data_IF_628472454227
#
_entry.id   IF_628472454227
#
_cell.length_a   1.000
_cell.length_b   1.000
_cell.length_c   1.000
_cell.angle_alpha   90.00
_cell.angle_beta   90.00
_cell.angle_gamma   90.00
#
_symmetry.space_group_name_H-M   'P 1'
#
loop_
_entity.id
_entity.type
_entity.pdbx_description
1 polymer ?
#
# COMPACT_ATOMS: atom_id res chain seq x y z
N UNK A 1 -13.99 5.93 -14.67
CA UNK A 1 -13.61 7.02 -14.49
C UNK A 1 -14.48 7.94 -15.12
N UNK A 2 -14.92 7.03 -16.75
CA UNK A 2 -15.32 8.43 -17.69
C UNK A 2 -17.35 8.54 -17.11
N UNK A 3 -17.94 8.13 -16.51
CA UNK A 3 -19.08 7.98 -15.42
C UNK A 3 -19.18 9.33 -15.47
N UNK A 4 -17.78 9.22 -13.99
CA UNK A 4 -17.95 10.22 -12.84
C UNK A 4 -17.52 11.66 -13.54
N UNK A 5 -16.91 11.84 -14.84
CA UNK A 5 -16.23 12.62 -15.24
C UNK A 5 -17.47 13.57 -16.02
N UNK A 6 -18.30 12.61 -16.97
CA UNK A 6 -19.73 13.14 -17.11
C UNK A 6 -20.64 13.50 -16.58
N UNK A 7 -20.33 13.28 -15.52
CA UNK A 7 -21.34 13.54 -14.03
C UNK A 7 -20.68 14.76 -13.06
N UNK A 8 -19.74 15.21 -13.61
CA UNK A 8 -18.81 16.44 -13.05
C UNK A 8 -18.73 15.71 -11.62
N UNK A 9 -17.85 14.70 -11.42
CA UNK A 9 -17.97 14.36 -10.05
C UNK A 9 -16.58 13.52 -10.01
N UNK A 10 -15.88 14.04 -8.67
CA UNK A 10 -14.49 13.14 -8.32
C UNK A 10 -14.89 11.95 -8.08
N UNK A 11 -14.46 10.46 -7.91
CA UNK A 11 -14.04 9.45 -7.18
C UNK A 11 -12.73 9.45 -6.80
N UNK A 12 -12.64 9.37 -5.27
CA UNK A 12 -11.36 9.32 -5.30
C UNK A 12 -11.39 7.98 -3.97
N UNK A 13 -11.11 6.65 -4.07
CA UNK A 13 -11.10 5.60 -3.69
C UNK A 13 -9.94 5.29 -2.48
N UNK A 14 -8.81 6.14 -2.68
CA UNK A 14 -7.80 5.63 -1.73
C UNK A 14 -7.36 7.07 -0.91
N UNK A 15 -8.29 7.24 0.50
CA UNK A 15 -7.79 8.84 0.85
C UNK A 15 -7.19 8.27 2.27
N UNK A 16 -6.45 7.47 2.70
CA UNK A 16 -6.35 7.10 3.29
C UNK A 16 -4.83 6.24 3.43
N UNK A 17 -4.17 5.88 4.67
CA UNK A 17 -2.49 5.22 5.03
C UNK A 17 -2.43 4.29 4.01
N UNK A 18 -3.47 3.65 2.97
CA UNK A 18 -2.94 2.83 2.31
C UNK A 18 -2.40 2.96 0.75
N UNK A 19 -3.39 4.39 0.68
CA UNK A 19 -2.83 4.91 -0.77
C UNK A 19 -1.58 6.66 -0.47
N UNK A 20 -2.40 7.64 0.57
CA UNK A 20 -2.14 8.58 0.21
C UNK A 20 -0.39 8.72 0.31
N UNK A 21 -0.06 8.10 1.11
CA UNK A 21 1.40 8.54 1.18
C UNK A 21 2.41 8.21 0.32
N UNK A 22 2.26 6.64 0.32
CA UNK A 22 2.76 6.05 -0.90
C UNK A 22 3.13 6.36 -2.62
N UNK A 23 1.18 6.78 -3.09
CA UNK A 23 1.27 7.85 -3.90
C UNK A 23 1.53 9.19 -4.32
N UNK A 24 1.91 9.95 -2.89
CA UNK A 24 2.57 11.49 -2.51
C UNK A 24 4.26 10.98 -2.80
N UNK A 25 4.89 9.69 -2.50
CA UNK A 25 5.78 9.11 -2.74
C UNK A 25 6.24 9.11 -3.90
N UNK A 26 5.37 8.09 -4.71
CA UNK A 26 5.69 7.66 -6.11
C UNK A 26 5.66 9.24 -7.23
N UNK A 27 4.35 10.22 -6.91
CA UNK A 27 4.31 11.57 -7.62
C UNK A 27 5.62 12.16 -7.32
N UNK A 28 6.20 12.47 -6.52
CA UNK A 28 7.61 13.08 -5.89
C UNK A 28 8.81 12.62 -6.21
N UNK A 29 8.86 11.44 -6.19
CA UNK A 29 10.06 10.67 -7.00
C UNK A 29 10.07 10.74 -8.67
N UNK A 30 8.79 10.20 -9.46
CA UNK A 30 8.47 10.41 -10.77
C UNK A 30 8.84 12.11 -10.98
N UNK A 31 8.34 13.24 -10.12
CA UNK A 31 8.87 14.35 -10.57
C UNK A 31 10.45 14.25 -10.80
N UNK A 32 10.83 13.78 -9.66
CA UNK A 32 12.51 13.94 -10.07
C UNK A 32 12.96 12.98 -10.79
N UNK A 33 12.59 12.20 -11.47
CA UNK A 33 13.07 11.60 -12.64
C UNK A 33 11.78 10.75 -13.32
N UNK A 34 11.49 11.96 -14.32
CA UNK A 34 10.13 11.84 -15.30
C UNK A 34 10.62 10.39 -16.34
N UNK A 35 11.87 9.88 -16.39
CA UNK A 35 12.04 9.02 -17.41
C UNK A 35 11.77 7.25 -17.06
N UNK A 36 11.81 7.02 -15.55
CA UNK A 36 11.49 5.88 -14.62
C UNK A 36 10.85 5.51 -15.44
N UNK A 37 11.11 3.66 -15.14
CA UNK A 37 10.37 2.97 -15.90
C UNK A 37 9.92 1.89 -14.79
N UNK A 38 10.69 2.01 -13.73
CA UNK A 38 10.15 1.35 -12.64
C UNK A 38 10.13 1.85 -11.31
N UNK A 39 9.35 1.63 -10.68
CA UNK A 39 8.86 1.72 -9.36
C UNK A 39 8.74 0.78 -7.88
N UNK A 40 9.65 1.10 -6.97
CA UNK A 40 9.19 0.05 -5.86
C UNK A 40 8.97 0.90 -4.94
N UNK A 41 7.81 0.65 -4.00
CA UNK A 41 6.77 0.94 -2.69
C UNK A 41 7.21 0.44 -1.50
N UNK A 42 7.39 0.62 -0.62
CA UNK A 42 7.22 -0.05 0.74
C UNK A 42 6.80 0.26 1.71
N UNK A 43 6.26 0.15 2.46
CA UNK A 43 5.96 0.58 4.12
C UNK A 43 6.07 -0.29 5.27
N UNK A 44 6.59 -0.14 6.46
CA UNK A 44 5.88 -0.74 7.21
C UNK A 44 5.21 0.23 8.89
N UNK A 45 4.60 -0.41 9.46
CA UNK A 45 3.83 0.13 10.70
C UNK A 45 5.28 -0.10 11.99
N UNK A 46 5.61 0.76 13.00
CA UNK A 46 6.58 0.31 13.94
C UNK A 46 5.38 0.76 15.01
N UNK A 47 5.45 -0.42 15.82
CA UNK A 47 4.74 0.00 17.25
C UNK A 47 3.46 -0.20 16.91
N UNK A 48 3.00 -0.18 15.90
CA UNK A 48 1.53 -0.56 15.97
C UNK A 48 0.68 -1.98 16.50
N UNK A 49 -0.07 -2.03 16.26
CA UNK A 49 -1.08 -3.40 16.08
C UNK A 49 -2.43 -2.86 14.57
N UNK A 50 -2.39 -4.87 14.06
CA UNK A 50 -3.93 -4.19 13.30
C UNK A 50 -5.19 -3.92 13.86
N UNK A 51 -6.14 -3.40 13.38
CA UNK A 51 -7.16 -3.38 13.38
C UNK A 51 -7.84 -5.00 13.18
N UNK A 52 -9.00 -4.69 13.54
CA UNK A 52 -9.63 -6.07 13.23
C UNK A 52 -10.55 -6.11 12.06
N UNK A 53 -10.95 -4.87 10.94
CA UNK A 53 -11.25 -4.71 9.91
C UNK A 53 -9.86 -5.04 9.02
N UNK A 54 -8.67 -4.59 9.36
CA UNK A 54 -7.44 -4.93 8.83
C UNK A 54 -6.70 -6.33 8.88
N UNK A 55 -7.26 -7.04 9.83
CA UNK A 55 -6.58 -8.41 9.83
C UNK A 55 -8.21 -9.33 9.26
N UNK A 56 -9.33 -9.17 9.57
CA UNK A 56 -10.37 -9.68 8.51
C UNK A 56 -9.89 -9.79 7.19
N UNK A 57 -9.46 -8.28 6.41
CA UNK A 57 -9.19 -8.28 5.13
C UNK A 57 -7.85 -9.15 4.85
N UNK A 58 -7.56 -9.42 5.61
CA UNK A 58 -6.25 -9.87 5.36
C UNK A 58 -6.26 -11.54 5.18
N UNK A 59 -7.23 -12.14 6.25
CA UNK A 59 -7.89 -13.18 6.75
C UNK A 59 -8.64 -13.26 5.40
N UNK A 60 -9.10 -12.84 5.09
CA UNK A 60 -10.10 -12.92 3.57
C UNK A 60 -9.65 -12.85 2.48
N UNK A 61 -8.13 -12.21 1.86
CA UNK A 61 -7.36 -12.61 1.14
C UNK A 61 -6.22 -13.98 1.40
N UNK A 62 -6.62 -14.45 2.24
CA UNK A 62 -5.78 -15.71 2.68
C UNK A 62 -5.78 -16.98 1.15
N UNK A 63 -4.45 -17.17 0.79
CA UNK A 63 -4.23 -17.99 -0.33
C UNK A 63 -4.71 -17.63 -1.94
N UNK A 64 -5.05 -16.24 -1.47
CA UNK A 64 -5.84 -15.07 -3.28
C UNK A 64 -4.13 -15.29 -4.00
N UNK A 65 -3.10 -14.90 -3.41
CA UNK A 65 -1.52 -15.20 -3.86
C UNK A 65 -1.07 -13.37 -4.29
N UNK A 66 -0.65 -13.03 -4.96
CA UNK A 66 -0.02 -11.87 -5.08
C UNK A 66 -0.47 -11.02 -6.25
N UNK A 67 0.30 -9.91 -7.09
CA UNK A 67 0.54 -9.15 -7.82
C UNK A 67 1.07 -8.15 -8.28
N UNK A 68 1.56 -7.60 -8.98
CA UNK A 68 2.75 -6.73 -9.05
C UNK A 68 1.87 -5.92 -10.87
N UNK A 69 2.60 -4.73 -11.41
CA UNK A 69 2.04 -4.12 -12.51
C UNK A 69 3.54 -4.39 -13.08
N UNK A 70 3.54 -5.23 -14.37
CA UNK A 70 4.70 -5.27 -15.59
C UNK A 70 4.56 -5.21 -16.78
N UNK A 71 4.76 -3.83 -17.54
CA UNK A 71 5.05 -3.69 -19.09
C UNK A 71 3.45 -2.95 -18.80
N UNK A 72 2.67 -2.05 -17.69
CA UNK A 72 1.52 -1.16 -17.68
C UNK A 72 0.59 -2.17 -17.60
N UNK A 73 0.68 -3.82 -17.48
CA UNK A 73 -0.43 -4.84 -16.87
C UNK A 73 -0.09 -5.07 -15.52
N UNK A 74 -1.01 -5.70 -14.68
CA UNK A 74 -1.50 -6.34 -13.81
C UNK A 74 -0.93 -7.85 -13.58
N UNK A 75 -0.33 -8.08 -13.26
CA UNK A 75 0.04 -9.64 -13.21
C UNK A 75 -0.01 -10.55 -12.15
N UNK A 76 -0.51 -11.28 -12.05
CA UNK A 76 -0.89 -12.25 -10.94
C UNK A 76 0.99 -12.95 -10.62
N UNK A 77 1.23 -13.02 -9.00
CA UNK A 77 2.53 -13.50 -8.63
C UNK A 77 1.84 -14.42 -7.48
N UNK A 78 2.86 -15.44 -7.55
CA UNK A 78 2.65 -15.66 -5.88
C UNK A 78 3.08 -14.30 -4.50
N UNK A 79 2.24 -14.78 -3.24
CA UNK A 79 2.78 -13.57 -2.46
C UNK A 79 3.73 -13.72 -2.06
N UNK A 80 4.71 -13.05 -1.86
CA UNK A 80 5.69 -13.02 -1.62
C UNK A 80 7.13 -13.34 -2.65
N UNK A 81 6.19 -13.17 -3.50
CA UNK A 81 7.84 -13.77 -4.56
C UNK A 81 9.01 -12.93 -4.59
N UNK A 82 8.98 -12.05 -4.02
CA UNK A 82 10.34 -11.35 -3.95
C UNK A 82 10.11 -10.81 -2.77
N UNK A 83 11.36 -10.55 -2.31
CA UNK A 83 11.75 -9.87 -0.43
C UNK A 83 13.21 -9.52 -0.39
N UNK A 84 13.35 -8.39 0.19
CA UNK A 84 14.72 -7.39 0.02
C UNK A 84 14.20 -6.41 1.50
N UNK A 85 15.63 -6.51 1.84
CA UNK A 85 16.13 -5.71 2.81
C UNK A 85 15.60 -3.85 2.29
N UNK A 86 14.96 -2.93 2.76
CA UNK A 86 14.98 -1.92 2.83
C UNK A 86 15.11 -1.29 4.40
N UNK A 87 16.35 -0.34 3.93
CA UNK A 87 16.70 1.27 4.73
C UNK A 87 15.77 2.14 5.06
N UNK A 88 14.70 2.06 5.77
CA UNK A 88 13.61 2.92 6.18
C UNK A 88 14.56 4.16 7.38
N UNK A 89 14.21 5.35 7.20
CA UNK A 89 14.37 6.18 7.85
C UNK A 89 15.36 5.92 9.03
N UNK A 90 14.65 5.43 9.81
CA UNK A 90 14.61 4.82 11.16
C UNK A 90 15.08 3.79 11.49
N UNK A 91 14.80 2.98 10.80
CA UNK A 91 14.88 1.19 11.07
C UNK A 91 15.47 0.50 9.18
N UNK A 92 16.21 -0.80 9.52
CA UNK A 92 16.55 -1.57 8.27
C UNK A 92 15.02 -2.64 8.87
N UNK A 93 14.51 -2.75 7.79
CA UNK A 93 13.53 -4.11 7.82
C UNK A 93 13.67 -4.76 6.73
N UNK A 94 13.03 -6.17 7.08
CA UNK A 94 13.09 -7.01 5.38
C UNK A 94 11.79 -6.92 5.61
N UNK A 95 11.54 -6.90 3.76
CA UNK A 95 10.19 -6.15 3.36
C UNK A 95 9.88 -7.65 2.34
N UNK A 96 8.79 -7.52 1.75
CA UNK A 96 8.07 -8.78 0.98
C UNK A 96 6.97 -7.91 0.20
N UNK A 97 7.25 -8.54 -1.15
CA UNK A 97 5.63 -7.97 -2.29
C UNK A 97 4.06 -8.68 -1.58
N UNK A 98 3.90 -7.87 -1.81
CA UNK A 98 2.02 -7.80 -1.53
C UNK A 98 1.44 -7.35 -2.72
N UNK A 99 -0.18 -7.76 -3.24
CA UNK A 99 -0.74 -6.92 -3.88
C UNK A 99 -1.54 -5.84 -3.27
N UNK A 100 -0.35 -4.85 -3.66
CA UNK A 100 -1.33 -3.36 -2.86
C UNK A 100 -1.86 -2.55 -4.06
N UNK A 101 -2.47 -1.67 -3.16
CA UNK A 101 -3.49 -0.80 -3.98
C UNK A 101 -2.43 0.28 -5.05
N UNK A 102 -1.55 0.33 -4.81
CA UNK A 102 -0.72 1.16 -5.02
C UNK A 102 -0.02 0.68 -6.73
N UNK A 103 0.09 -0.42 -6.93
CA UNK A 103 0.19 -1.18 -8.54
C UNK A 103 -0.95 -0.80 -9.14
N UNK A 104 -1.98 0.05 -8.75
CA UNK A 104 -3.16 0.47 -9.69
C UNK A 104 -2.93 1.90 -9.41
N UNK A 105 -2.49 2.48 -8.28
CA UNK A 105 -3.24 4.17 -7.93
C UNK A 105 -1.99 4.63 -8.86
N UNK A 106 -0.54 4.23 -8.22
CA UNK A 106 0.75 4.74 -8.58
C UNK A 106 1.09 4.78 -9.79
N UNK A 107 0.45 3.81 -10.61
CA UNK A 107 0.50 3.96 -12.29
C UNK A 107 -0.30 4.99 -12.86
N UNK A 108 -1.72 5.16 -11.93
CA UNK A 108 -2.60 6.45 -12.36
C UNK A 108 -1.84 7.58 -12.59
N UNK A 109 -0.97 7.88 -11.38
CA UNK A 109 -0.65 9.33 -10.97
C UNK A 109 0.73 9.18 -11.11
N UNK A 110 1.51 8.34 -12.04
CA UNK A 110 3.10 8.39 -12.57
C UNK A 110 3.50 7.85 -13.85
N UNK A 111 2.74 6.80 -14.40
CA UNK A 111 2.27 6.15 -15.67
C UNK A 111 3.44 5.11 -16.01
N UNK A 112 4.42 4.96 -14.68
CA UNK A 112 5.49 4.30 -14.72
C UNK A 112 5.28 2.88 -14.58
N UNK A 113 5.77 1.86 -15.70
CA UNK A 113 5.05 0.72 -16.30
C UNK A 113 5.36 -0.33 -15.79
N UNK A 114 5.95 -0.11 -14.78
CA UNK A 114 6.81 -1.42 -13.72
C UNK A 114 6.39 -1.05 -12.26
N UNK A 115 5.57 -1.62 -11.47
CA UNK A 115 5.31 -1.11 -10.02
C UNK A 115 5.39 -2.76 -9.22
N UNK A 116 6.13 -2.27 -8.18
CA UNK A 116 5.90 -3.04 -7.14
C UNK A 116 5.76 -2.73 -5.37
N UNK A 117 4.59 -3.48 -4.92
CA UNK A 117 4.59 -2.71 -3.25
C UNK A 117 5.32 -4.29 -2.80
N UNK A 118 5.77 -3.77 -1.30
CA UNK A 118 6.79 -4.29 -0.32
C UNK A 118 6.01 -3.86 1.15
N UNK A 119 5.48 -5.05 1.89
CA UNK A 119 5.37 -4.55 3.37
C UNK A 119 6.47 -4.97 4.10
N UNK A 120 6.70 -4.83 5.17
CA UNK A 120 7.79 -5.01 6.21
C UNK A 120 6.84 -6.37 6.98
N UNK A 121 7.97 -7.49 7.16
CA UNK A 121 7.53 -8.95 7.69
C UNK A 121 8.76 -9.76 8.38
N UNK A 122 8.73 -10.58 9.42
CA UNK A 122 10.27 -11.52 9.50
C UNK A 122 10.35 -12.16 8.55
N UNK A 123 11.57 -12.33 8.23
CA UNK A 123 12.28 -12.97 6.96
C UNK A 123 11.66 -14.88 7.70
N UNK A 124 11.69 -15.35 8.68
CA UNK A 124 10.79 -16.34 9.36
C UNK A 124 9.20 -16.58 8.19
N UNK A 125 8.60 -15.70 8.18
CA UNK A 125 7.07 -15.40 7.67
C UNK A 125 7.08 -15.32 6.25
N UNK A 126 8.72 -14.72 5.74
CA UNK A 126 8.90 -15.09 4.56
C UNK A 126 9.03 -16.29 3.92
N UNK A 127 10.00 -17.13 4.75
CA UNK A 127 10.52 -18.12 4.56
C UNK A 127 9.19 -19.51 4.32
N UNK A 128 8.57 -19.19 5.23
CA UNK A 128 7.06 -20.29 5.19
C UNK A 128 6.79 -20.05 4.19
N UNK A 129 6.14 -18.53 2.68
CA UNK A 129 6.12 -18.25 1.76
C UNK A 129 5.93 -19.05 0.66
N UNK A 130 7.58 -19.32 0.32
CA UNK A 130 7.80 -20.74 -0.12
C UNK A 130 7.37 -22.10 -0.72
N UNK A 131 6.76 -22.23 0.67
CA UNK A 131 5.79 -23.69 0.40
C UNK A 131 4.06 -22.90 0.02
N UNK A 132 4.35 -22.01 -0.25
CA UNK A 132 2.74 -21.52 -0.31
C UNK A 132 2.19 -22.39 -1.27
N UNK A 133 2.74 -23.14 -2.29
CA UNK A 133 2.11 -23.76 -3.46
C UNK A 133 1.79 -25.36 -2.70
N UNK A 134 2.02 -25.95 -1.45
CA UNK A 134 1.66 -26.67 -0.83
C UNK A 134 0.28 -26.76 0.35
N UNK A 135 0.29 -25.22 0.77
CA UNK A 135 -1.22 -25.31 1.80
C UNK A 135 -2.20 -24.04 1.25
N UNK A 136 -1.67 -22.91 0.00
CA UNK A 136 -2.49 -22.23 -0.52
C UNK A 136 -4.08 -23.25 -1.10
N UNK A 137 -4.42 -24.14 -1.24
CA UNK A 137 -5.97 -24.73 -0.96
C UNK A 137 -6.62 -24.57 0.09
N UNK A 138 -5.95 -25.26 1.17
CA UNK A 138 -6.62 -25.31 2.62
C UNK A 138 -6.80 -23.88 2.90
N UNK A 139 -5.81 -23.07 2.70
CA UNK A 139 -6.23 -21.46 3.30
C UNK A 139 -7.12 -20.80 2.51
N UNK A 140 -7.43 -21.48 1.45
CA UNK A 140 -8.72 -20.63 0.49
C UNK A 140 -10.09 -21.47 1.20
N UNK A 141 -10.27 -22.62 2.18
CA UNK A 141 -10.81 -23.18 2.52
C UNK A 141 -12.11 -22.22 3.14
N UNK A 142 -13.30 -21.90 3.56
CA UNK A 142 -14.14 -21.05 4.22
C UNK A 142 -14.79 -21.59 5.18
N UNK A 143 -13.99 -23.11 5.92
CA UNK A 143 -13.69 -23.02 7.20
C UNK A 143 -12.52 -22.77 7.91
N UNK A 144 -11.40 -22.55 7.36
CA UNK A 144 -10.37 -21.96 7.54
C UNK A 144 -10.24 -20.62 7.57
N UNK A 145 -10.73 -19.74 6.53
CA UNK A 145 -11.56 -18.26 6.90
C UNK A 145 -12.02 -18.17 8.35
N UNK A 146 -13.32 -18.65 8.16
CA UNK A 146 -13.86 -18.22 9.50
C UNK A 146 -13.17 -18.80 10.61
N UNK A 147 -12.57 -19.69 10.88
CA UNK A 147 -11.76 -20.02 11.86
C UNK A 147 -10.35 -18.64 12.22
N UNK A 148 -10.11 -18.11 11.46
CA UNK A 148 -9.13 -17.45 11.67
C UNK A 148 -10.23 -15.42 11.86
N UNK A 149 -10.96 -15.52 11.11
CA UNK A 149 -12.19 -14.48 11.12
C UNK A 149 -12.77 -14.25 12.74
N UNK A 150 -13.49 -15.74 13.26
CA UNK A 150 -13.40 -15.76 14.59
C UNK A 150 -12.45 -15.52 15.93
N UNK A 151 -11.45 -16.18 15.56
CA UNK A 151 -10.14 -15.73 16.39
C UNK A 151 -9.62 -14.09 16.30
N UNK A 152 -10.04 -13.29 14.81
CA UNK A 152 -9.36 -12.04 15.13
C UNK A 152 -10.38 -11.26 16.00
N UNK A 153 -12.24 -11.71 15.86
CA UNK A 153 -13.13 -11.17 16.69
C UNK A 153 -12.86 -10.87 18.41
N UNK A 154 -12.00 -11.96 18.59
CA UNK A 154 -11.74 -12.29 20.07
C UNK A 154 -10.66 -11.27 20.33
N UNK A 155 -9.60 -10.95 19.47
CA UNK A 155 -8.83 -9.70 19.94
C UNK A 155 -9.26 -8.67 19.98
N UNK A 156 -8.24 -7.47 20.79
CA UNK A 156 -8.72 -6.21 21.01
C UNK A 156 -9.06 -5.40 19.29
N UNK A 157 -9.87 -4.74 19.83
CA UNK A 157 -10.33 -3.83 18.43
C UNK A 157 -8.98 -3.36 17.70
N UNK A 158 -8.57 -3.27 18.17
CA UNK A 158 -6.94 -2.10 17.29
C UNK A 158 -6.08 -1.78 18.41
N UNK A 159 -5.81 -0.85 18.06
CA UNK A 159 -4.36 0.15 18.68
C UNK A 159 -5.16 1.02 19.68
N UNK A 160 -4.55 0.90 21.23
CA UNK A 160 -5.25 1.82 21.56
C UNK A 160 -4.42 3.37 21.92
N UNK A 161 -5.13 4.32 22.20
CA UNK A 161 -4.52 5.91 21.96
C UNK A 161 -2.80 5.69 22.58
N UNK A 162 -2.31 5.42 23.57
CA UNK A 162 -1.46 5.25 24.12
C UNK A 162 -0.23 4.63 23.04
N UNK A 163 -1.01 3.57 22.69
CA UNK A 163 -0.28 2.74 21.07
C UNK A 163 0.05 3.62 19.94
N UNK A 164 -1.18 4.44 19.37
CA UNK A 164 -1.13 5.16 18.15
C UNK A 164 -0.31 6.24 18.30
N UNK A 165 -0.19 6.79 19.99
CA UNK A 165 0.90 7.58 19.73
C UNK A 165 2.05 7.52 19.82
N UNK A 166 2.71 6.41 20.03
CA UNK A 166 3.81 5.94 19.96
C UNK A 166 4.20 5.43 18.53
N UNK A 167 3.09 4.63 18.34
CA UNK A 167 3.58 3.92 16.55
C UNK A 167 3.85 4.72 15.53
N UNK A 168 4.69 4.76 14.25
CA UNK A 168 4.78 5.34 13.26
C UNK A 168 4.94 4.57 12.13
N UNK A 169 4.49 5.12 11.10
CA UNK A 169 4.43 4.78 10.05
C UNK A 169 5.68 4.58 9.20
N UNK A 170 6.43 4.08 8.74
CA UNK A 170 7.30 4.05 7.54
C UNK A 170 6.97 3.65 6.13
N UNK A 171 7.16 5.19 5.26
CA UNK A 171 7.28 4.89 3.92
C UNK A 171 8.66 4.94 3.21
N UNK A 172 8.75 4.20 1.95
CA UNK A 172 10.11 4.21 0.88
C UNK A 172 9.68 4.36 -0.29
N UNK A 173 10.51 4.71 -1.38
CA UNK A 173 10.06 4.61 -2.51
C UNK A 173 11.40 4.55 -3.36
N UNK A 174 11.45 4.05 -4.26
CA UNK A 174 12.67 3.97 -5.36
C UNK A 174 12.30 3.77 -6.89
N UNK A 175 12.86 4.55 -7.43
CA UNK A 175 12.55 4.57 -8.75
C UNK A 175 13.74 4.19 -9.60
N UNK A 176 13.43 3.88 -10.72
CA UNK A 176 15.06 3.31 -11.46
C UNK A 176 14.74 3.50 -13.08
N UNK A 177 15.47 4.30 -14.01
CA UNK A 177 15.29 4.48 -15.36
C UNK A 177 15.93 3.46 -16.19
N UNK A 178 15.53 3.39 -17.42
CA UNK A 178 16.12 2.28 -18.65
C UNK A 178 17.53 2.62 -17.95
N UNK A 179 17.90 3.36 -18.19
CA UNK A 179 19.87 3.26 -18.07
C UNK A 179 20.52 2.81 -16.41
N UNK A 180 19.89 2.38 -15.35
CA UNK A 180 19.91 1.73 -14.37
C UNK A 180 20.01 2.93 -13.28
N UNK A 181 19.59 4.04 -13.48
CA UNK A 181 20.05 5.44 -12.42
C UNK A 181 18.96 4.85 -11.57
N UNK A 182 19.00 5.35 -10.20
CA UNK A 182 17.74 4.94 -9.09
C UNK A 182 17.94 6.19 -8.31
N UNK A 183 16.73 6.26 -8.02
CA UNK A 183 16.62 7.58 -6.83
C UNK A 183 15.58 6.95 -6.20
N UNK A 184 15.94 7.12 -4.50
CA UNK A 184 14.87 6.96 -3.64
C UNK A 184 14.55 7.75 -2.71
N UNK A 185 13.25 7.69 -1.86
CA UNK A 185 13.40 8.60 -0.60
C UNK A 185 12.46 7.62 0.43
N UNK A 186 12.28 8.43 1.92
CA UNK A 186 11.88 7.98 2.62
C UNK A 186 10.96 8.78 3.49
N UNK A 187 9.82 8.39 3.86
CA UNK A 187 8.75 9.08 4.86
C UNK A 187 8.77 8.84 6.29
N UNK A 188 8.44 9.20 7.31
CA UNK A 188 8.51 8.82 8.42
C UNK A 188 7.06 9.79 9.17
N UNK A 189 5.96 8.79 9.18
CA UNK A 189 4.45 9.58 9.53
C UNK A 189 4.13 8.70 10.93
N UNK A 190 3.10 9.74 11.60
CA UNK A 190 2.34 9.21 12.68
C UNK A 190 2.15 7.88 12.33
N UNK A 191 1.18 7.04 13.38
CA UNK A 191 0.38 5.64 13.12
C UNK A 191 -0.82 5.85 12.17
N UNK A 192 -0.64 4.51 11.40
CA UNK A 192 -1.65 4.38 9.91
C UNK A 192 -2.89 5.24 10.19
N UNK A 193 -3.54 4.77 11.30
CA UNK A 193 -5.16 5.19 11.50
C UNK A 193 -5.50 6.43 11.59
N UNK A 194 -4.39 6.89 12.19
CA UNK A 194 -4.22 8.57 12.98
C UNK A 194 -4.11 9.27 11.54
N UNK A 195 -2.84 8.77 10.77
CA UNK A 195 -2.65 9.38 9.26
C UNK A 195 -4.18 9.42 7.82
N UNK A 196 -4.48 8.04 8.76
CA UNK A 196 -6.04 7.71 7.88
C UNK A 196 -7.22 9.03 7.90
N UNK A 197 -6.75 8.93 9.33
CA UNK A 197 -8.27 10.33 9.80
C UNK A 197 -7.94 11.74 9.32
N UNK A 198 -6.62 12.09 9.23
CA UNK A 198 -6.40 13.02 8.80
C UNK A 198 -5.52 13.44 7.92
N UNK A 199 -5.64 12.41 6.69
CA UNK A 199 -5.66 12.53 4.91
C UNK A 199 -7.03 12.91 4.63
N UNK A 200 -7.93 12.02 5.06
CA UNK A 200 -9.46 11.86 5.10
C UNK A 200 -10.06 13.56 4.91
N UNK A 201 -9.81 13.76 6.63
CA UNK A 201 -10.13 15.22 6.67
C UNK A 201 -9.53 16.20 5.57
N UNK A 202 -8.07 16.37 5.53
CA UNK A 202 -7.64 17.13 4.62
C UNK A 202 -8.15 17.56 3.04
N UNK A 203 -8.86 16.06 2.87
CA UNK A 203 -9.21 16.05 1.28
C UNK A 203 -10.44 16.23 1.22
N UNK A 204 -10.97 15.85 2.53
CA UNK A 204 -12.74 16.51 2.73
C UNK A 204 -12.66 17.89 2.52
N UNK A 205 -12.22 18.76 3.41
CA UNK A 205 -11.99 19.56 3.36
C UNK A 205 -11.83 20.70 1.87
N UNK A 206 -10.65 19.98 1.38
CA UNK A 206 -10.37 20.70 -0.62
C UNK A 206 -11.42 20.31 -0.95
N UNK A 207 -12.40 19.48 -0.98
CA UNK A 207 -13.52 18.96 -1.80
C UNK A 207 -14.62 20.28 -1.29
N UNK A 208 -14.84 20.32 -0.24
CA UNK A 208 -15.69 21.41 0.39
C UNK A 208 -15.54 22.59 0.15
N UNK A 209 -14.24 22.75 -0.05
CA UNK A 209 -13.67 23.96 -0.90
C UNK A 209 -13.87 23.92 -2.11
N UNK A 210 -13.93 23.01 -3.24
CA UNK A 210 -14.18 23.42 -4.89
C UNK A 210 -13.34 22.56 -5.41
N UNK A 211 -12.28 22.47 -4.50
CA UNK A 211 -10.82 22.03 -5.10
C UNK A 211 -10.37 20.64 -5.13
N UNK A 212 -10.92 20.28 -6.33
CA UNK A 212 -10.95 18.73 -6.52
C UNK A 212 -11.01 18.78 -8.43
N UNK A 213 -10.45 17.78 -8.84
CA UNK A 213 -10.46 17.49 -10.04
C UNK A 213 -12.12 16.47 -10.67
N UNK A 214 -12.66 16.34 -11.68
CA UNK A 214 -13.55 15.59 -11.77
C UNK A 214 -13.14 13.68 -12.11
N UNK A 215 -13.55 13.07 -12.43
CA UNK A 215 -13.61 12.06 -12.96
C UNK A 215 -12.60 10.82 -11.64
N UNK A 216 -11.97 10.25 -12.10
CA UNK A 216 -11.12 8.48 -11.12
C UNK A 216 -9.70 9.75 -10.76
N UNK A 217 -9.49 10.30 -9.60
CA UNK A 217 -8.24 10.59 -9.17
C UNK A 217 -7.84 10.03 -7.94
N UNK A 218 -6.21 9.94 -8.02
CA UNK A 218 -5.60 9.29 -6.60
C UNK A 218 -5.17 11.19 -5.92
N UNK A 219 -4.95 10.66 -4.86
CA UNK A 219 -4.34 11.92 -4.24
C UNK A 219 -3.60 12.52 -4.76
N UNK A 220 -2.22 12.28 -5.31
CA UNK A 220 -0.93 12.84 -6.07
C UNK A 220 -1.42 13.33 -7.32
N UNK A 221 -1.93 12.75 -7.88
CA UNK A 221 -2.79 13.20 -9.28
C UNK A 221 -3.28 14.79 -8.88
N UNK A 222 -4.77 14.27 -8.18
CA UNK A 222 -5.22 15.56 -7.78
C UNK A 222 -4.47 16.76 -7.06
N UNK A 223 -3.78 16.58 -5.93
CA UNK A 223 -3.33 17.32 -5.16
C UNK A 223 -1.81 18.13 -4.93
N UNK A 224 -1.54 17.54 -5.92
CA UNK A 224 0.42 16.47 -5.75
C UNK A 224 0.87 15.62 -4.59
N UNK A 225 2.46 15.90 -4.90
CA UNK A 225 3.07 15.31 -4.07
C UNK A 225 3.35 15.98 -2.70
#
# INVERSE_FOLDING_TARGET
>A
GSEFEKCQRMVMPGVGFDVVPTDCMAKFLHDQMPDATHLKLAFASVGGKLSHGTATTMAEGMGEGGAVRENGRIIKKSLGHKGMWVNFSSKKLFTMTIPWGDISTAYTTTRIPNIETYTSVSPKTFSMLKWQGLYNWVLKLSLVRNYYKNKIKKMPAGPDEAMRKKAKSLVWGEVTNAEGKSLYANIEGPEGYTLTALSSLIILKKVLCQNYKTGYQTPAACYGA
#
